data_IF_964678254931
#
_entry.id   IF_964678254931
#
_cell.length_a   1.000
_cell.length_b   1.000
_cell.length_c   1.000
_cell.angle_alpha   90.00
_cell.angle_beta   90.00
_cell.angle_gamma   90.00
#
_symmetry.space_group_name_H-M   'P 1'
#
loop_
_entity.id
_entity.type
_entity.pdbx_description
1 polymer ?
#
# COMPACT_ATOMS: atom_id res chain seq x y z
N UNK A 1 17.40 -10.15 -13.28
CA UNK A 1 16.00 -9.37 -14.02
C UNK A 1 17.04 -8.07 -14.26
N UNK A 2 15.86 -7.59 -15.46
CA UNK A 2 16.36 -6.26 -16.15
C UNK A 2 15.15 -5.54 -15.41
N UNK A 3 15.28 -4.72 -15.14
CA UNK A 3 14.23 -3.92 -14.66
C UNK A 3 14.81 -1.97 -14.58
N UNK A 4 13.59 -0.77 -15.01
CA UNK A 4 13.98 0.28 -14.79
C UNK A 4 15.27 0.73 -13.88
N UNK A 5 15.28 0.03 -12.75
CA UNK A 5 16.13 0.42 -11.37
C UNK A 5 17.02 -0.26 -11.71
N UNK A 6 17.76 -1.28 -12.53
CA UNK A 6 18.75 -1.91 -12.62
C UNK A 6 20.69 -0.97 -12.48
N UNK A 7 21.30 -1.09 -11.78
CA UNK A 7 22.56 -0.72 -11.32
C UNK A 7 22.53 0.30 -10.22
N UNK A 8 21.00 0.17 -9.33
CA UNK A 8 20.60 1.23 -8.28
C UNK A 8 20.82 0.12 -7.51
N UNK A 9 21.44 0.80 -6.50
CA UNK A 9 21.70 -0.03 -4.86
C UNK A 9 20.60 0.74 -3.83
N UNK A 10 20.36 -0.29 -3.24
CA UNK A 10 19.50 0.42 -2.02
C UNK A 10 19.80 -0.38 -0.50
N UNK A 11 20.12 0.60 0.30
CA UNK A 11 20.15 0.22 1.71
C UNK A 11 19.23 0.03 2.63
N UNK A 12 18.68 -0.52 3.32
CA UNK A 12 16.86 -0.31 4.23
C UNK A 12 17.72 -0.74 5.77
N UNK A 13 16.87 -0.33 6.35
CA UNK A 13 16.98 -0.30 7.95
C UNK A 13 15.55 -0.52 8.70
N UNK A 14 14.21 -0.15 7.57
CA UNK A 14 13.18 -0.28 7.41
C UNK A 14 12.54 -1.72 8.03
N UNK A 15 11.65 -1.88 9.08
CA UNK A 15 11.08 -3.36 9.81
C UNK A 15 9.72 -2.89 9.71
N UNK A 16 9.28 -4.20 9.74
CA UNK A 16 7.57 -4.33 9.60
C UNK A 16 6.96 -3.49 8.24
N UNK A 17 5.87 -3.67 7.80
CA UNK A 17 4.84 -2.99 7.31
C UNK A 17 4.98 -1.32 7.71
N UNK A 18 5.61 -0.24 6.78
CA UNK A 18 5.63 -0.84 4.92
C UNK A 18 6.95 -0.90 4.52
N UNK A 19 7.84 -1.18 5.82
CA UNK A 19 9.48 -0.73 4.90
C UNK A 19 9.65 -2.11 3.90
N UNK A 20 9.49 -3.61 4.39
CA UNK A 20 9.49 -4.02 3.68
C UNK A 20 9.03 -4.63 2.33
N UNK A 21 7.73 -4.12 2.32
CA UNK A 21 7.10 -3.79 1.31
C UNK A 21 7.95 -2.99 0.21
N UNK A 22 8.11 -1.51 0.50
CA UNK A 22 8.82 -0.34 -0.21
C UNK A 22 9.49 -1.15 -0.60
N UNK A 23 10.68 -1.90 -0.16
CA UNK A 23 11.67 -2.41 -0.64
C UNK A 23 11.38 -3.38 -1.78
N UNK A 24 10.68 -4.28 -1.48
CA UNK A 24 10.77 -5.70 -2.23
C UNK A 24 10.09 -4.89 -3.89
N UNK A 25 9.28 -3.73 -3.52
CA UNK A 25 8.71 -3.43 -4.98
C UNK A 25 10.18 -2.80 -5.66
N UNK A 26 11.44 -2.14 -4.87
CA UNK A 26 12.63 -1.73 -5.39
C UNK A 26 13.50 -3.04 -6.13
N UNK A 27 13.65 -3.83 -5.39
CA UNK A 27 13.89 -5.25 -5.48
C UNK A 27 13.06 -5.57 -7.11
N UNK A 28 12.02 -6.04 -6.74
CA UNK A 28 11.33 -6.24 -8.25
C UNK A 28 11.33 -5.17 -9.17
N UNK A 29 11.58 -4.16 -8.87
CA UNK A 29 12.15 -2.68 -10.17
C UNK A 29 13.24 -3.06 -10.78
N UNK A 30 14.40 -4.42 -10.53
CA UNK A 30 15.85 -4.49 -10.50
C UNK A 30 17.04 -3.84 -9.88
N UNK A 31 16.45 -3.08 -8.63
CA UNK A 31 17.75 -2.68 -7.59
C UNK A 31 18.14 -3.75 -6.63
N UNK A 32 19.55 -3.64 -6.66
CA UNK A 32 20.12 -4.68 -5.70
C UNK A 32 20.28 -3.62 -4.39
N UNK A 33 19.10 -4.78 -3.35
CA UNK A 33 19.01 -4.55 -1.95
C UNK A 33 20.02 -5.24 -1.21
N UNK A 34 20.40 -4.34 -0.19
CA UNK A 34 20.57 -4.56 1.54
C UNK A 34 19.87 -4.18 2.25
N UNK A 35 19.18 -5.23 2.91
CA UNK A 35 18.15 -5.29 4.42
C UNK A 35 19.17 -5.36 5.39
N UNK A 36 19.44 -4.37 6.62
CA UNK A 36 19.67 -4.35 7.21
C UNK A 36 18.82 -4.32 9.20
N UNK A 37 18.41 -5.68 9.03
CA UNK A 37 17.50 -5.70 10.49
C UNK A 37 18.88 -5.81 11.52
N UNK A 38 18.13 -5.59 13.08
CA UNK A 38 18.75 -5.93 14.03
C UNK A 38 19.18 -7.34 14.36
N UNK A 39 20.04 -7.30 15.32
CA UNK A 39 20.17 -9.13 16.00
C UNK A 39 18.47 -9.63 15.97
N UNK A 40 17.89 -8.88 16.71
CA UNK A 40 16.43 -9.79 17.25
C UNK A 40 15.78 -10.14 15.73
N UNK A 41 15.63 -9.63 14.39
CA UNK A 41 14.87 -9.38 13.13
C UNK A 41 13.60 -8.69 13.36
N UNK A 42 13.09 -8.83 12.01
CA UNK A 42 12.26 -8.51 11.63
C UNK A 42 10.84 -8.87 12.40
N UNK A 43 10.09 -7.98 13.03
CA UNK A 43 8.95 -8.60 13.80
C UNK A 43 8.15 -9.87 12.95
N UNK A 44 7.83 -9.15 11.92
CA UNK A 44 6.92 -9.61 10.66
C UNK A 44 7.69 -11.36 10.64
N UNK A 45 8.60 -11.42 10.79
CA UNK A 45 9.46 -12.87 10.77
C UNK A 45 8.82 -13.81 11.66
N UNK A 46 8.40 -13.31 12.78
CA UNK A 46 8.05 -14.24 13.59
C UNK A 46 6.16 -14.40 13.78
N UNK A 47 5.13 -13.23 12.91
CA UNK A 47 3.97 -13.27 13.02
C UNK A 47 3.46 -13.42 11.82
N UNK A 48 4.09 -13.20 10.72
CA UNK A 48 3.71 -13.72 9.31
C UNK A 48 5.28 -14.29 7.90
N UNK A 49 5.40 -15.21 8.88
CA UNK A 49 6.72 -16.05 7.98
C UNK A 49 7.13 -15.71 6.72
N UNK A 50 5.58 -16.65 6.07
CA UNK A 50 5.61 -17.08 4.56
C UNK A 50 5.76 -15.36 3.58
N UNK A 51 4.94 -14.58 4.46
CA UNK A 51 4.89 -12.94 3.81
C UNK A 51 5.93 -11.88 3.83
N UNK A 52 6.92 -12.50 5.47
CA UNK A 52 8.17 -11.41 5.34
C UNK A 52 9.09 -12.45 4.00
N UNK A 53 9.27 -13.93 3.77
CA UNK A 53 9.74 -14.41 3.56
C UNK A 53 9.61 -13.88 1.78
N UNK A 54 8.36 -13.64 1.23
CA UNK A 54 7.54 -13.08 -0.14
C UNK A 54 8.42 -11.80 0.12
N UNK A 55 8.29 -10.73 0.85
CA UNK A 55 8.87 -9.15 1.01
C UNK A 55 10.68 -9.48 0.75
N UNK A 56 10.74 -10.39 1.25
CA UNK A 56 12.44 -10.55 1.29
C UNK A 56 12.77 -11.42 0.21
N UNK A 57 12.16 -11.97 -1.17
CA UNK A 57 12.84 -12.59 -2.13
C UNK A 57 14.08 -11.72 -2.58
N UNK A 58 15.07 -12.22 -3.51
CA UNK A 58 16.23 -11.56 -4.36
C UNK A 58 16.87 -10.33 -3.62
N UNK A 59 16.65 -10.33 -2.13
CA UNK A 59 17.66 -9.03 -1.46
C UNK A 59 18.55 -9.96 -0.27
N UNK A 60 19.47 -9.21 0.05
CA UNK A 60 20.37 -9.22 1.19
C UNK A 60 20.21 -8.84 2.25
N UNK A 61 20.00 -10.20 3.40
CA UNK A 61 19.46 -9.65 4.54
C UNK A 61 20.70 -9.93 5.04
N UNK A 62 20.90 -8.67 6.27
CA UNK A 62 22.01 -8.71 7.13
C UNK A 62 21.30 -8.61 8.62
N UNK A 63 21.96 -9.38 9.63
CA UNK A 63 21.63 -8.54 11.01
C UNK A 63 22.78 -8.18 11.61
N UNK A 64 22.54 -6.86 11.49
CA UNK A 64 23.64 -6.01 12.85
C UNK A 64 23.39 -5.01 13.38
N UNK A 65 24.03 -4.68 14.75
CA UNK A 65 23.72 -4.18 16.33
C UNK A 65 24.37 -2.63 15.95
N UNK A 66 23.21 -1.68 14.95
CA UNK A 66 23.38 -0.68 14.79
C UNK A 66 23.92 0.27 15.93
N UNK A 67 24.52 0.26 16.85
CA UNK A 67 24.59 0.23 18.40
C UNK A 67 25.79 0.22 18.67
N UNK A 68 26.75 -0.61 17.96
CA UNK A 68 27.80 -0.70 18.31
C UNK A 68 28.79 -0.47 17.25
N UNK A 69 30.23 -0.20 17.35
CA UNK A 69 31.24 0.51 16.81
C UNK A 69 31.04 -0.19 15.27
N UNK A 70 31.31 -1.22 15.76
CA UNK A 70 31.51 -2.46 14.32
C UNK A 70 30.38 -2.15 13.26
N UNK A 71 28.99 -2.57 13.78
CA UNK A 71 27.83 -2.25 13.29
C UNK A 71 27.60 -1.01 12.35
N UNK A 72 28.32 0.18 13.15
CA UNK A 72 27.69 1.69 12.91
C UNK A 72 28.90 1.61 11.41
N UNK A 73 29.76 1.24 11.87
CA UNK A 73 31.19 0.67 10.66
C UNK A 73 30.30 -0.19 9.42
N UNK A 74 29.91 -0.94 9.67
CA UNK A 74 29.51 -1.44 8.28
C UNK A 74 28.30 -0.96 7.74
N UNK A 75 27.25 -0.04 8.43
CA UNK A 75 26.24 0.50 7.23
C UNK A 75 26.92 1.62 6.56
N UNK A 76 27.84 2.49 7.23
CA UNK A 76 28.11 3.44 6.38
C UNK A 76 29.04 2.78 5.62
N UNK A 77 30.01 1.78 5.32
CA UNK A 77 30.29 0.93 4.22
C UNK A 77 28.94 1.39 3.07
N UNK A 78 28.22 -0.18 3.55
CA UNK A 78 26.58 -0.35 2.52
C UNK A 78 26.92 1.36 2.49
N UNK A 79 26.18 2.29 2.77
CA UNK A 79 25.72 3.71 2.62
C UNK A 79 26.81 4.24 1.43
N UNK A 80 28.17 4.00 1.72
CA UNK A 80 28.94 4.64 0.80
C UNK A 80 29.17 4.28 -0.55
N UNK A 81 28.18 3.27 -1.12
CA UNK A 81 28.05 2.26 -1.96
C UNK A 81 26.37 3.00 -2.42
N UNK A 82 25.57 3.39 -1.68
CA UNK A 82 24.18 3.23 -1.87
C UNK A 82 23.94 4.44 -2.70
N UNK A 83 22.73 4.21 -3.61
CA UNK A 83 22.33 5.11 -4.30
C UNK A 83 20.77 5.61 -3.21
N UNK A 84 20.08 4.81 -2.60
CA UNK A 84 18.75 4.89 -1.34
C UNK A 84 19.08 4.69 -0.34
N UNK A 85 18.63 5.59 0.67
CA UNK A 85 18.27 4.83 2.14
C UNK A 85 17.10 4.61 2.41
N UNK A 86 16.67 3.66 3.00
CA UNK A 86 15.14 3.49 2.95
C UNK A 86 15.19 3.40 4.89
N UNK A 87 14.13 3.79 5.78
CA UNK A 87 14.09 4.32 7.08
C UNK A 87 12.23 3.86 7.81
N UNK A 88 12.23 3.30 8.67
CA UNK A 88 10.99 3.42 8.96
C UNK A 88 11.40 3.63 10.64
N UNK A 89 12.37 4.20 11.06
CA UNK A 89 12.09 4.59 12.24
C UNK A 89 11.96 6.16 12.65
N UNK A 90 11.71 6.47 13.78
CA UNK A 90 11.65 7.48 14.42
C UNK A 90 12.90 8.68 14.27
N UNK A 91 12.64 9.84 13.78
CA UNK A 91 13.59 10.81 13.53
C UNK A 91 14.93 11.08 15.15
N UNK A 92 14.33 10.76 16.37
CA UNK A 92 15.28 10.52 17.66
C UNK A 92 16.11 9.44 17.49
N UNK A 93 15.52 8.47 17.08
CA UNK A 93 16.14 7.48 17.16
C UNK A 93 17.13 7.41 15.79
N UNK A 94 17.13 7.36 14.82
CA UNK A 94 18.16 8.09 13.78
C UNK A 94 18.71 8.85 14.20
N UNK A 95 18.61 9.78 14.67
CA UNK A 95 19.71 10.58 15.01
C UNK A 95 20.54 10.51 16.00
N UNK A 96 20.01 9.27 17.32
CA UNK A 96 21.02 8.84 17.93
C UNK A 96 22.06 7.38 17.39
N UNK A 97 21.31 6.95 16.15
CA UNK A 97 22.11 5.83 15.18
C UNK A 97 23.17 6.66 14.43
N UNK A 98 23.17 8.31 14.43
CA UNK A 98 23.91 9.10 13.18
C UNK A 98 23.11 8.46 11.85
N UNK A 99 22.38 8.22 11.56
CA UNK A 99 21.58 7.59 9.98
C UNK A 99 20.18 8.60 10.16
N UNK A 100 20.01 9.36 10.37
CA UNK A 100 19.24 10.89 10.38
C UNK A 100 19.52 11.26 8.97
N UNK A 101 18.98 12.30 7.82
CA UNK A 101 19.08 12.75 6.89
C UNK A 101 20.80 13.53 7.02
N UNK A 102 20.91 14.38 7.96
CA UNK A 102 21.78 15.61 7.86
C UNK A 102 23.11 14.86 8.45
N UNK A 103 23.02 13.69 9.27
CA UNK A 103 24.26 12.98 9.45
C UNK A 103 24.63 11.65 8.40
N UNK A 104 23.56 11.41 7.01
CA UNK A 104 23.98 10.51 6.03
C UNK A 104 24.74 11.82 5.20
N UNK A 105 23.55 12.44 4.55
CA UNK A 105 23.96 13.45 3.38
C UNK A 105 25.55 14.22 4.01
N UNK A 106 26.25 14.49 5.03
CA UNK A 106 27.31 15.27 5.34
C UNK A 106 28.27 14.05 5.11
N UNK A 107 28.02 12.47 4.82
CA UNK A 107 29.28 11.45 4.33
C UNK A 107 28.79 10.92 3.28
N UNK A 108 27.91 10.77 2.96
CA UNK A 108 27.43 10.25 1.60
C UNK A 108 26.40 11.39 0.65
N UNK A 109 26.79 12.46 0.26
CA UNK A 109 26.33 13.58 -0.37
C UNK A 109 24.94 13.20 -1.68
N UNK A 110 25.49 12.14 -2.39
CA UNK A 110 24.72 11.45 -3.20
C UNK A 110 23.88 10.40 -2.70
N UNK A 111 23.52 10.09 -1.37
CA UNK A 111 22.75 9.04 -1.35
C UNK A 111 21.17 9.44 -0.84
N UNK A 112 19.99 9.15 -1.52
CA UNK A 112 18.83 9.52 -1.66
C UNK A 112 18.28 9.06 -0.58
N UNK A 113 17.73 9.58 0.47
CA UNK A 113 16.89 9.45 1.69
C UNK A 113 15.58 9.48 2.14
N UNK A 114 14.89 8.13 2.22
CA UNK A 114 13.72 7.74 1.91
C UNK A 114 13.12 7.52 3.30
N UNK A 115 12.40 8.76 4.92
CA UNK A 115 12.24 8.25 5.60
C UNK A 115 10.04 8.11 5.84
N UNK A 116 10.10 6.72 6.02
CA UNK A 116 8.51 6.19 6.48
C UNK A 116 8.25 6.45 7.38
N UNK A 117 7.91 7.31 7.84
CA UNK A 117 7.28 8.37 9.30
C UNK A 117 5.92 8.26 9.75
N UNK A 118 5.19 7.90 11.19
CA UNK A 118 4.18 7.78 11.35
C UNK A 118 3.16 9.21 10.82
N UNK A 119 3.33 10.44 11.30
CA UNK A 119 3.14 11.60 11.20
C UNK A 119 3.86 12.28 10.80
N UNK A 120 3.82 13.68 10.07
CA UNK A 120 4.57 14.57 9.59
C UNK A 120 5.78 15.20 10.61
N UNK A 121 7.18 16.30 10.15
CA UNK A 121 7.22 16.51 10.40
C UNK A 121 7.47 16.45 12.18
N UNK A 122 7.16 17.21 12.97
CA UNK A 122 7.46 17.38 14.31
C UNK A 122 6.60 16.41 15.19
N UNK A 123 5.59 15.68 14.28
CA UNK A 123 4.93 14.82 15.20
C UNK A 123 5.44 13.01 14.85
N UNK A 124 6.63 13.15 13.85
CA UNK A 124 7.15 11.71 13.48
C UNK A 124 7.35 11.30 14.37
N UNK A 125 7.67 11.51 16.17
CA UNK A 125 7.35 10.88 17.16
C UNK A 125 6.71 10.40 17.46
N UNK A 126 5.20 10.56 17.20
CA UNK A 126 4.00 10.16 17.66
C UNK A 126 3.84 8.49 17.17
N UNK A 127 3.58 7.52 18.13
CA UNK A 127 3.45 6.26 17.74
C UNK A 127 1.98 6.16 16.83
N UNK A 128 2.27 5.16 15.58
CA UNK A 128 1.27 4.76 15.04
C UNK A 128 1.21 3.39 14.08
N UNK A 129 0.13 2.84 14.01
CA UNK A 129 0.41 1.35 13.11
C UNK A 129 -0.65 1.69 12.30
N UNK A 130 -0.82 1.15 11.27
CA UNK A 130 -2.04 1.09 10.05
C UNK A 130 -3.29 1.27 10.64
N UNK A 131 -3.53 0.15 11.59
CA UNK A 131 -5.38 0.14 12.30
C UNK A 131 -5.46 1.70 12.48
N UNK A 132 -4.63 2.37 13.61
CA UNK A 132 -4.86 3.91 13.55
C UNK A 132 -4.84 4.77 13.04
N UNK A 133 -4.67 4.71 11.70
CA UNK A 133 -4.50 5.73 10.77
C UNK A 133 -5.79 5.50 10.27
N UNK A 134 -5.86 4.32 9.94
CA UNK A 134 -7.25 4.40 9.42
C UNK A 134 -8.45 4.69 10.42
N UNK A 135 -8.54 4.44 11.61
CA UNK A 135 -9.18 4.63 12.67
C UNK A 135 -9.36 6.39 12.89
N UNK A 136 -8.28 6.19 12.30
CA UNK A 136 -8.48 7.84 12.61
C UNK A 136 -9.43 8.92 11.27
N UNK A 137 -9.14 8.16 10.17
CA UNK A 137 -9.58 8.81 8.77
C UNK A 137 -11.34 8.01 8.69
N UNK A 138 -11.90 7.71 9.84
CA UNK A 138 -13.05 6.69 9.10
C UNK A 138 -12.62 5.48 8.13
N UNK A 139 -11.85 4.96 8.12
CA UNK A 139 -11.82 3.50 7.38
C UNK A 139 -12.28 2.16 7.94
N UNK A 140 -12.07 2.40 9.00
CA UNK A 140 -12.96 0.98 9.88
C UNK A 140 -14.50 0.90 9.44
N UNK A 141 -14.78 1.92 9.66
CA UNK A 141 -16.34 2.41 9.53
C UNK A 141 -17.04 2.27 11.11
N UNK A 142 -17.79 1.15 11.11
CA UNK A 142 -18.64 1.17 12.61
C UNK A 142 -17.41 -0.37 13.25
N UNK A 143 -16.55 0.10 13.40
CA UNK A 143 -15.22 -0.45 13.69
C UNK A 143 -14.69 -1.68 13.97
N UNK A 144 -14.89 -1.82 12.50
CA UNK A 144 -14.43 -3.41 12.10
C UNK A 144 -13.08 -3.93 11.76
N UNK A 145 -12.03 -4.56 12.16
CA UNK A 145 -11.42 -4.52 11.96
C UNK A 145 -10.63 -4.72 9.99
N UNK A 146 -9.91 -4.42 9.68
CA UNK A 146 -9.88 -4.26 8.91
C UNK A 146 -9.13 -5.58 8.01
N UNK A 147 -9.44 -5.66 6.69
CA UNK A 147 -9.04 -7.18 5.94
C UNK A 147 -7.67 -7.09 5.31
N UNK A 148 -7.04 -5.96 5.45
CA UNK A 148 -5.83 -5.18 5.00
C UNK A 148 -4.84 -4.60 5.83
N UNK A 149 -4.11 -4.16 5.35
CA UNK A 149 -3.22 -2.61 6.09
C UNK A 149 -2.88 -1.77 4.79
N UNK A 150 -4.38 -0.96 4.68
CA UNK A 150 -3.95 -0.25 3.17
C UNK A 150 -3.36 1.04 3.32
N UNK A 151 -3.33 1.36 4.85
CA UNK A 151 -2.29 2.42 4.43
C UNK A 151 -0.94 2.28 4.59
N UNK A 152 -0.64 1.27 5.39
CA UNK A 152 0.85 0.49 4.88
C UNK A 152 1.51 0.26 3.42
N UNK A 153 0.57 -0.10 2.80
CA UNK A 153 0.51 -1.29 1.80
C UNK A 153 0.96 0.32 0.67
N UNK A 154 -0.42 1.53 0.53
CA UNK A 154 -0.20 2.24 -0.29
C UNK A 154 1.23 3.86 0.06
N UNK A 155 1.29 3.14 1.75
CA UNK A 155 2.37 4.29 2.07
C UNK A 155 3.78 3.36 1.39
N UNK A 156 3.96 2.08 1.63
CA UNK A 156 5.29 1.33 0.29
C UNK A 156 5.08 1.31 -0.59
N UNK A 157 3.96 2.00 -1.42
CA UNK A 157 4.24 2.37 -3.01
C UNK A 157 4.77 4.20 -3.26
N UNK A 158 4.09 4.67 -2.19
CA UNK A 158 3.97 5.98 -1.67
C UNK A 158 5.70 5.76 -1.86
N UNK A 159 6.38 5.12 -0.62
CA UNK A 159 7.53 5.44 -0.68
C UNK A 159 8.48 4.92 -1.92
N UNK A 160 8.60 3.79 -2.40
CA UNK A 160 9.11 3.24 -3.59
C UNK A 160 9.14 4.54 -4.77
N UNK A 161 7.68 4.97 -4.82
CA UNK A 161 7.55 6.06 -5.86
C UNK A 161 8.48 7.30 -5.82
N UNK A 162 8.49 7.75 -4.47
CA UNK A 162 9.28 8.69 -3.81
C UNK A 162 11.10 8.58 -4.12
N UNK A 163 11.54 7.44 -3.71
CA UNK A 163 12.89 6.61 -3.97
C UNK A 163 12.85 7.11 -5.66
N UNK A 164 12.00 6.53 -6.27
CA UNK A 164 12.47 6.83 -7.84
C UNK A 164 12.55 8.40 -8.27
N UNK A 165 11.70 9.17 -7.79
CA UNK A 165 11.40 10.44 -8.06
C UNK A 165 12.85 11.43 -7.36
N UNK A 166 13.49 10.61 -5.68
CA UNK A 166 14.68 11.45 -5.80
C UNK A 166 15.55 10.78 -6.59
N UNK A 167 15.91 9.90 -7.30
CA UNK A 167 17.10 9.18 -8.22
C UNK A 167 16.80 10.28 -9.29
N UNK A 168 15.85 10.65 -9.72
CA UNK A 168 15.34 11.62 -10.64
C UNK A 168 16.30 13.01 -10.26
N UNK A 169 15.83 13.47 -9.06
CA UNK A 169 15.64 14.51 -8.17
C UNK A 169 17.40 14.55 -8.82
N UNK A 170 18.46 13.76 -8.03
CA UNK A 170 19.56 13.58 -8.21
C UNK A 170 20.23 13.20 -8.91
N UNK A 171 20.01 12.86 -10.56
CA UNK A 171 20.06 13.15 -11.82
C UNK A 171 20.43 14.10 -12.38
N UNK A 172 19.42 15.55 -11.75
CA UNK A 172 19.55 16.29 -12.19
C UNK A 172 20.78 17.72 -11.19
N UNK A 173 20.65 17.10 -9.98
CA UNK A 173 21.49 17.91 -9.46
C UNK A 173 23.19 17.73 -8.79
N UNK A 174 23.20 16.15 -8.82
CA UNK A 174 24.11 15.64 -8.73
C UNK A 174 24.43 15.21 -7.10
N UNK A 175 23.17 15.44 -6.21
CA UNK A 175 22.84 15.09 -4.99
C UNK A 175 21.81 15.02 -4.06
N UNK A 176 22.26 14.28 -3.15
CA UNK A 176 21.12 13.22 -2.43
C UNK A 176 20.15 14.30 -2.50
N UNK A 177 18.72 13.51 -2.36
CA UNK A 177 17.69 14.09 -1.18
C UNK A 177 16.87 13.65 -0.58
N UNK A 178 16.88 14.18 1.29
CA UNK A 178 15.23 13.83 1.46
C UNK A 178 13.86 13.57 0.93
N UNK A 179 13.40 12.55 1.58
CA UNK A 179 12.06 12.25 1.13
C UNK A 179 10.81 11.99 2.63
N UNK A 180 9.91 12.26 2.98
CA UNK A 180 9.51 11.89 3.58
C UNK A 180 8.03 11.72 3.44
N UNK A 181 7.77 10.59 3.84
CA UNK A 181 6.27 9.85 3.55
C UNK A 181 5.61 9.31 5.19
N UNK A 182 4.97 9.95 5.15
CA UNK A 182 4.17 10.34 6.41
C UNK A 182 2.50 8.81 6.16
N UNK A 183 2.34 8.40 6.91
CA UNK A 183 1.23 7.20 6.87
C UNK A 183 -0.11 8.16 7.22
N UNK A 184 -0.11 9.10 8.05
CA UNK A 184 -1.25 9.49 8.46
C UNK A 184 -1.69 10.31 6.94
N UNK A 185 -0.48 11.26 5.98
CA UNK A 185 -1.25 11.99 5.23
C UNK A 185 -1.43 10.62 3.95
N UNK A 186 -0.63 9.49 3.95
CA UNK A 186 -1.30 8.78 3.07
C UNK A 186 -2.73 7.76 3.19
N UNK A 187 -2.71 8.00 4.73
CA UNK A 187 -4.22 7.73 5.27
C UNK A 187 -5.54 8.47 4.90
N UNK A 188 -5.15 9.63 4.50
CA UNK A 188 -6.21 10.98 4.51
C UNK A 188 -5.95 10.83 3.19
N UNK A 189 -5.58 10.60 2.61
CA UNK A 189 -5.06 10.77 0.78
C UNK A 189 -5.81 9.71 0.21
N UNK A 190 -5.99 8.59 0.68
CA UNK A 190 -6.53 7.13 0.63
C UNK A 190 -8.01 7.16 1.20
N UNK A 191 -8.43 7.79 1.91
CA UNK A 191 -9.93 8.21 2.63
C UNK A 191 -11.10 9.23 2.09
N UNK A 192 -9.97 10.13 1.39
CA UNK A 192 -10.32 11.55 0.37
C UNK A 192 -12.35 10.90 -0.46
N UNK A 193 -12.45 9.66 -1.07
CA UNK A 193 -13.56 9.01 -1.31
C UNK A 193 -14.57 9.43 -0.39
N UNK A 194 -14.16 8.41 0.95
CA UNK A 194 -15.11 8.47 2.13
C UNK A 194 -15.61 9.82 2.46
N UNK A 195 -14.35 11.05 2.39
CA UNK A 195 -14.60 12.38 3.51
C UNK A 195 -14.86 13.32 2.57
N UNK A 196 -14.95 13.04 1.59
CA UNK A 196 -16.01 13.59 0.13
C UNK A 196 -17.40 13.18 -0.08
N UNK A 197 -17.41 11.76 0.54
CA UNK A 197 -18.76 11.63 1.00
C UNK A 197 -18.82 10.52 -0.79
N UNK A 198 -18.05 9.83 -1.22
CA UNK A 198 -18.28 9.42 -2.50
C UNK A 198 -18.73 8.40 -2.12
N UNK A 199 -18.16 7.56 -1.37
CA UNK A 199 -18.29 5.83 -0.93
C UNK A 199 -19.04 5.72 0.96
N UNK A 200 -19.60 7.05 1.09
CA UNK A 200 -19.88 6.55 2.66
C UNK A 200 -21.71 5.76 1.98
N UNK A 201 -22.10 5.39 3.54
CA UNK A 201 -22.77 4.31 3.20
C UNK A 201 -24.19 4.99 2.72
N UNK A 202 -24.75 4.18 1.07
CA UNK A 202 -25.75 5.18 0.80
C UNK A 202 -25.58 6.03 -0.55
N UNK A 203 -24.42 6.14 -0.77
CA UNK A 203 -23.84 7.08 -1.64
C UNK A 203 -23.62 6.70 -2.95
N UNK A 204 -23.30 7.43 -3.58
CA UNK A 204 -23.41 7.27 -4.98
C UNK A 204 -22.47 5.75 -5.68
N UNK A 205 -20.65 5.56 -5.06
CA UNK A 205 -19.70 4.73 -4.72
C UNK A 205 -20.05 3.81 -3.47
N UNK A 206 -21.19 4.31 -2.29
CA UNK A 206 -21.11 3.39 -1.23
C UNK A 206 -22.75 2.46 -1.59
N UNK A 207 -23.12 1.94 -2.53
CA UNK A 207 -24.50 1.32 -2.49
C UNK A 207 -25.55 2.35 -2.72
N UNK A 208 -25.62 3.40 -2.97
CA UNK A 208 -26.80 4.56 -3.27
C UNK A 208 -27.67 3.84 -4.19
N UNK A 209 -26.96 3.25 -5.44
CA UNK A 209 -27.51 3.07 -6.56
C UNK A 209 -27.47 1.79 -7.00
N UNK A 210 -29.05 1.39 -7.55
CA UNK A 210 -29.26 -0.30 -7.67
C UNK A 210 -28.15 -0.97 -8.54
N UNK A 211 -27.72 -0.44 -9.34
CA UNK A 211 -26.44 -0.99 -10.47
C UNK A 211 -25.27 -0.40 -9.83
N UNK A 212 -24.80 -0.18 -8.96
CA UNK A 212 -23.42 0.05 -8.10
C UNK A 212 -23.70 -0.37 -6.43
N UNK A 213 -23.72 -1.81 -5.98
CA UNK A 213 -23.86 -2.51 -5.33
C UNK A 213 -23.79 -3.86 -5.06
N UNK A 214 -23.77 -4.79 -3.71
CA UNK A 214 -23.58 -6.04 -3.62
C UNK A 214 -25.27 -6.42 -3.49
N UNK A 215 -25.05 -7.77 -4.41
CA UNK A 215 -26.28 -8.39 -3.79
C UNK A 215 -26.29 -10.28 -3.65
N UNK A 216 -27.16 -10.36 -2.98
CA UNK A 216 -27.47 -11.86 -2.33
C UNK A 216 -27.97 -12.63 -3.78
N UNK A 217 -26.75 -13.77 -3.82
CA UNK A 217 -27.66 -14.55 -4.66
C UNK A 217 -28.08 -16.03 -3.98
N UNK A 218 -28.21 -17.41 -5.12
CA UNK A 218 -28.92 -18.86 -4.33
C UNK A 218 -27.65 -19.26 -3.49
N UNK A 219 -26.40 -19.33 -3.14
CA UNK A 219 -25.08 -19.61 -2.23
C UNK A 219 -24.26 -18.30 -1.70
N UNK A 220 -23.89 -17.43 -2.42
CA UNK A 220 -23.02 -16.18 -2.03
C UNK A 220 -23.70 -15.08 -2.81
N UNK A 221 -22.63 -13.63 -1.77
CA UNK A 221 -23.23 -12.21 -2.86
C UNK A 221 -22.25 -12.17 -4.19
N UNK A 222 -22.55 -11.60 -4.83
CA UNK A 222 -21.88 -10.85 -6.25
C UNK A 222 -21.90 -9.22 -5.84
N UNK A 223 -20.75 -9.04 -6.36
CA UNK A 223 -20.74 -7.24 -6.38
C UNK A 223 -21.26 -6.94 -7.62
N UNK A 224 -22.07 -6.04 -8.24
CA UNK A 224 -22.32 -5.43 -9.42
C UNK A 224 -21.99 -3.96 -9.43
N UNK A 225 -21.50 -3.26 -10.29
CA UNK A 225 -20.69 -1.92 -10.62
C UNK A 225 -20.81 -1.37 -12.31
N UNK A 226 -22.56 -1.84 -12.49
CA UNK A 226 -22.93 -1.16 -14.02
C UNK A 226 -23.38 0.33 -14.43
N UNK A 227 -22.50 0.87 -13.15
CA UNK A 227 -22.55 2.75 -13.37
C UNK A 227 -22.80 3.16 -14.29
N UNK A 228 -22.00 3.19 -15.52
CA UNK A 228 -22.10 3.79 -17.34
C UNK A 228 -23.29 3.78 -17.63
N UNK A 229 -23.96 4.31 -18.22
CA UNK A 229 -24.91 4.78 -19.05
C UNK A 229 -25.36 3.49 -19.78
N UNK A 230 -23.94 3.25 -20.64
CA UNK A 230 -23.92 1.98 -21.22
C UNK A 230 -24.03 0.76 -20.82
N UNK A 231 -23.26 0.71 -19.20
CA UNK A 231 -23.48 -0.54 -18.51
C UNK A 231 -25.11 -1.12 -18.50
N UNK A 232 -25.76 0.20 -17.73
CA UNK A 232 -27.05 0.28 -16.99
C UNK A 232 -27.38 -0.43 -18.34
N UNK A 233 -27.71 0.35 -19.46
CA UNK A 233 -28.93 0.14 -20.74
C UNK A 233 -28.63 -1.26 -20.86
N UNK A 234 -27.27 -1.76 -20.96
CA UNK A 234 -27.00 -3.25 -21.09
C UNK A 234 -27.78 -4.21 -20.04
N UNK A 235 -27.44 -4.17 -18.93
CA UNK A 235 -28.15 -4.81 -17.75
C UNK A 235 -29.62 -4.94 -18.14
N UNK A 236 -30.17 -3.80 -18.31
CA UNK A 236 -31.36 -3.78 -18.26
C UNK A 236 -32.00 -4.48 -19.49
N UNK A 237 -31.19 -4.65 -20.84
CA UNK A 237 -31.50 -5.23 -22.00
C UNK A 237 -31.55 -6.45 -21.80
N UNK A 238 -30.27 -6.95 -21.34
CA UNK A 238 -30.37 -8.89 -21.24
C UNK A 238 -30.71 -9.43 -20.04
N UNK A 239 -31.40 -8.34 -18.85
CA UNK A 239 -32.25 -8.84 -17.61
C UNK A 239 -33.84 -8.74 -18.40
N UNK A 240 -34.09 -7.73 -19.08
CA UNK A 240 -35.72 -7.72 -19.92
C UNK A 240 -36.38 -7.12 -18.75
N UNK A 241 -35.61 -6.05 -17.88
CA UNK A 241 -36.54 -4.64 -17.13
C UNK A 241 -36.62 -3.64 -17.67
N UNK A 242 -37.67 -3.18 -17.68
CA UNK A 242 -37.40 -1.81 -18.31
C UNK A 242 -37.30 -0.36 -17.27
N UNK A 243 -36.92 0.49 -18.03
CA UNK A 243 -35.83 1.60 -16.91
C UNK A 243 -36.55 2.14 -15.75
N UNK A 244 -37.80 2.25 -15.92
CA UNK A 244 -38.81 2.55 -15.06
C UNK A 244 -39.08 1.17 -14.11
N UNK A 245 -38.59 0.36 -14.26
CA UNK A 245 -38.66 -0.71 -13.18
C UNK A 245 -37.50 -1.27 -12.29
N UNK A 246 -36.58 -0.48 -13.07
CA UNK A 246 -34.96 -0.14 -12.23
C UNK A 246 -35.36 -0.20 -10.72
N UNK A 247 -35.25 -1.00 -10.04
CA UNK A 247 -34.78 -0.48 -8.38
C UNK A 247 -33.87 -1.65 -7.72
N UNK A 248 -33.54 -1.59 -6.62
CA UNK A 248 -32.44 -2.38 -6.19
C UNK A 248 -33.15 -3.54 -5.67
N UNK A 249 -34.58 -3.71 -5.38
CA UNK A 249 -35.52 -4.81 -4.67
C UNK A 249 -35.72 -5.91 -6.17
N UNK A 250 -35.78 -5.02 -7.36
CA UNK A 250 -36.04 -5.64 -8.82
C UNK A 250 -34.58 -6.81 -8.85
N UNK A 251 -33.26 -5.93 -8.32
CA UNK A 251 -32.32 -6.63 -9.46
C UNK A 251 -32.03 -8.02 -7.92
N UNK A 252 -32.47 -7.42 -7.03
CA UNK A 252 -32.28 -8.41 -5.75
C UNK A 252 -32.80 -9.73 -6.29
N UNK A 253 -34.61 -9.61 -6.41
CA UNK A 253 -35.18 -10.52 -6.89
C UNK A 253 -34.71 -11.29 -8.04
N UNK A 254 -34.54 -10.96 -8.78
CA UNK A 254 -33.14 -11.43 -10.22
C UNK A 254 -32.20 -12.40 -9.80
N UNK A 255 -31.10 -11.91 -9.04
CA UNK A 255 -29.97 -12.31 -8.68
C UNK A 255 -29.99 -13.44 -7.52
N UNK A 256 -31.58 -13.48 -6.54
CA UNK A 256 -31.10 -14.20 -6.08
C UNK A 256 -31.36 -16.15 -6.68
N UNK A 257 -32.36 -15.90 -7.92
CA UNK A 257 -32.31 -16.56 -8.52
C UNK A 257 -31.25 -17.99 -9.36
N UNK A 258 -30.17 -17.99 -9.17
CA UNK A 258 -29.08 -18.31 -9.76
C UNK A 258 -28.04 -18.40 -8.62
N UNK A 259 -26.94 -18.80 -8.77
CA UNK A 259 -25.52 -19.04 -7.80
C UNK A 259 -24.47 -17.94 -8.35
N UNK A 260 -23.60 -17.43 -7.80
CA UNK A 260 -22.96 -16.08 -7.96
C UNK A 260 -21.71 -16.65 -9.30
N UNK A 261 -21.61 -18.17 -9.17
CA UNK A 261 -20.85 -18.42 -10.50
C UNK A 261 -21.83 -18.11 -11.53
N UNK A 262 -22.54 -18.73 -12.12
CA UNK A 262 -23.67 -18.75 -13.24
C UNK A 262 -23.63 -17.64 -13.28
N UNK A 263 -23.83 -16.17 -12.22
CA UNK A 263 -23.77 -14.74 -12.70
C UNK A 263 -22.50 -14.06 -13.21
N UNK A 264 -21.72 -14.74 -12.53
CA UNK A 264 -20.56 -14.52 -13.69
C UNK A 264 -20.00 -14.88 -15.01
N UNK A 265 -20.54 -15.80 -15.04
CA UNK A 265 -20.11 -16.81 -16.43
C UNK A 265 -21.15 -15.99 -17.31
N UNK A 266 -22.74 -15.26 -16.61
CA UNK A 266 -23.84 -14.59 -17.44
C UNK A 266 -22.95 -13.22 -17.65
N UNK A 267 -22.44 -12.19 -16.93
CA UNK A 267 -21.71 -11.44 -16.98
C UNK A 267 -20.59 -11.15 -18.10
N UNK A 268 -19.76 -12.41 -17.84
CA UNK A 268 -19.00 -12.51 -18.79
C UNK A 268 -19.40 -12.40 -20.06
N UNK A 269 -20.47 -13.32 -21.27
CA UNK A 269 -21.25 -13.78 -22.06
C UNK A 269 -21.49 -12.05 -22.77
N UNK A 270 -22.29 -11.14 -21.62
CA UNK A 270 -23.02 -10.42 -21.72
C UNK A 270 -22.51 -8.83 -21.73
N UNK A 271 -21.44 -8.80 -21.18
CA UNK A 271 -20.46 -7.33 -21.26
C UNK A 271 -20.66 -6.60 -19.88
N UNK A 272 -21.09 -7.27 -18.47
CA UNK A 272 -21.88 -6.82 -17.69
C UNK A 272 -20.36 -6.75 -16.50
N UNK A 273 -20.24 -5.65 -16.15
CA UNK A 273 -19.41 -5.26 -14.51
C UNK A 273 -19.94 -6.27 -13.17
N UNK A 274 -19.67 -7.61 -13.15
CA UNK A 274 -20.25 -8.30 -12.08
C UNK A 274 -19.32 -9.47 -11.81
N UNK A 275 -19.01 -9.37 -10.33
CA UNK A 275 -18.22 -10.56 -9.70
C UNK A 275 -18.55 -11.35 -9.03
N UNK A 276 -18.48 -12.27 -8.96
CA UNK A 276 -19.07 -12.94 -7.26
C UNK A 276 -18.07 -12.98 -5.83
N UNK A 277 -18.60 -12.76 -4.76
CA UNK A 277 -17.19 -12.52 -3.31
C UNK A 277 -16.72 -13.46 -3.43
N UNK A 278 -15.51 -13.12 -2.92
CA UNK A 278 -15.08 -14.42 -2.53
C UNK A 278 -15.14 -14.47 -1.30
N UNK A 279 -15.16 -15.90 -0.43
CA UNK A 279 -14.64 -16.11 0.69
C UNK A 279 -13.28 -15.92 0.92
N UNK A 280 -13.44 -15.38 2.25
CA UNK A 280 -11.69 -15.51 3.19
C UNK A 280 -11.47 -16.61 3.21
#
# INVERSE_FOLDING_TARGET
MSGPLTGVRVVSIAINLPGPAAVARLAGQGASVVTVLPPGGDPMEQFAKDYYDELHVGQEVRRVDLKSDAGRAEVDELLSAADVFVTSSRPSALGRLGLDWESVHARHPQVCQVDIVGHPGDEAETPGHDLTYQAVTGLLGEGRMPTTLVVDLAGSERAAAEAAAALVARSRTGEGVRREVALSDVSQTIAGPLLHGLTAPGALLGGGLPVYAVYDTADRPIALAALEPHFTARLLEVLRIAPEELSRERLAEVFAGRTADEWATWAAEHDVPLAPLRST
#
